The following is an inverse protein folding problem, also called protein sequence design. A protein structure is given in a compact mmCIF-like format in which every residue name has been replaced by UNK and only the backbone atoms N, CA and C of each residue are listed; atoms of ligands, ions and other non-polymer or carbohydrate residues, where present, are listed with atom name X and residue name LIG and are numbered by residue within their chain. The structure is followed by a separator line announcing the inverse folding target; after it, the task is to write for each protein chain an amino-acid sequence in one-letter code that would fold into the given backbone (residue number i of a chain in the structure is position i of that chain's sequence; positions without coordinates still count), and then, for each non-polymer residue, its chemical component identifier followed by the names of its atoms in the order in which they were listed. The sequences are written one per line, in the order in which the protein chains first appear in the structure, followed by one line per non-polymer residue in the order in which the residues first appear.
data_IF_677614491800
#
_entry.id   IF_677614491800
#
_cell.length_a   1.000
_cell.length_b   1.000
_cell.length_c   1.000
_cell.angle_alpha   90.00
_cell.angle_beta   90.00
_cell.angle_gamma   90.00
#
_symmetry.space_group_name_H-M   'P 1'
#
loop_
_entity.id
_entity.type
_entity.pdbx_description
1 polymer ?
#
# COMPACT_ATOMS: atom_id res chain seq x y z
N UNK A 1 -11.94 8.21 10.10
CA UNK A 1 -10.48 8.05 11.03
C UNK A 1 -9.60 7.82 9.52
N UNK A 2 -9.17 6.54 9.05
CA UNK A 2 -8.21 6.25 7.67
C UNK A 2 -8.58 7.19 6.56
N UNK A 3 -9.87 7.48 6.43
CA UNK A 3 -10.08 8.36 5.25
C UNK A 3 -9.52 10.05 5.14
N UNK A 4 -9.29 10.48 6.55
CA UNK A 4 -8.86 11.91 6.77
C UNK A 4 -7.53 11.68 6.89
N UNK A 5 -6.69 10.93 7.03
CA UNK A 5 -5.27 10.19 6.88
C UNK A 5 -4.85 9.82 5.49
N UNK A 6 -6.05 9.15 5.18
CA UNK A 6 -5.48 8.95 3.31
C UNK A 6 -6.11 10.54 2.32
N UNK A 7 -6.82 11.26 2.87
CA UNK A 7 -7.22 11.85 1.74
C UNK A 7 -5.98 13.40 2.21
N UNK A 8 -5.41 13.28 3.37
CA UNK A 8 -3.74 14.25 3.42
C UNK A 8 -2.98 13.51 3.04
N UNK A 9 -2.61 12.48 3.17
CA UNK A 9 -1.70 11.60 1.80
C UNK A 9 -1.43 11.88 0.69
N UNK A 10 -3.02 11.56 0.34
CA UNK A 10 -3.68 11.52 -1.48
C UNK A 10 -2.90 12.95 -1.65
N UNK A 11 -3.59 14.17 -1.36
CA UNK A 11 -3.27 15.17 -1.68
C UNK A 11 -2.02 15.59 -1.36
N UNK A 12 -1.17 15.40 -0.54
CA UNK A 12 0.36 15.85 -0.42
C UNK A 12 1.29 14.41 -1.75
N UNK A 13 0.90 13.56 -2.08
CA UNK A 13 1.27 12.54 -2.98
C UNK A 13 0.91 13.55 -4.55
N UNK A 14 -0.37 13.77 -4.91
CA UNK A 14 -1.10 14.45 -5.86
C UNK A 14 0.28 15.81 -6.39
N UNK A 15 0.56 16.33 -4.84
CA UNK A 15 1.43 17.38 -5.09
C UNK A 15 3.02 17.38 -5.45
N UNK A 16 3.18 16.24 -4.82
CA UNK A 16 4.48 15.81 -5.23
C UNK A 16 4.38 15.64 -6.85
N UNK A 17 3.32 15.22 -6.96
CA UNK A 17 3.19 13.75 -8.89
C UNK A 17 3.08 15.77 -9.76
N UNK A 18 2.43 16.47 -9.29
CA UNK A 18 2.17 18.02 -9.90
C UNK A 18 3.72 18.51 -10.09
N UNK A 19 4.04 18.32 -9.40
CA UNK A 19 5.08 19.63 -8.86
C UNK A 19 6.30 18.85 -9.27
N UNK A 20 7.08 17.93 -8.42
CA UNK A 20 8.67 17.56 -8.52
C UNK A 20 8.57 15.92 -9.25
N UNK A 21 7.47 15.55 -9.48
CA UNK A 21 7.75 14.01 -10.13
C UNK A 21 7.06 14.24 -12.27
N UNK A 22 7.15 15.44 -12.10
CA UNK A 22 6.71 15.84 -13.58
C UNK A 22 5.46 14.64 -14.22
N UNK A 23 4.44 14.75 -13.55
CA UNK A 23 3.39 13.56 -13.99
C UNK A 23 3.88 12.35 -13.84
N UNK A 24 4.74 11.80 -13.14
CA UNK A 24 5.27 10.75 -13.53
C UNK A 24 4.90 9.75 -11.91
N UNK A 25 3.78 9.10 -12.19
CA UNK A 25 3.47 8.62 -10.54
C UNK A 25 4.55 7.40 -10.11
N UNK A 26 4.87 6.71 -10.20
CA UNK A 26 6.00 6.06 -9.91
C UNK A 26 7.07 6.50 -9.23
N UNK A 27 7.61 7.75 -10.10
CA UNK A 27 8.53 8.86 -9.59
C UNK A 27 8.15 9.31 -8.39
N UNK A 28 6.30 9.91 -8.31
CA UNK A 28 5.51 10.66 -7.03
C UNK A 28 5.66 9.36 -5.94
N UNK A 29 5.88 8.27 -6.04
CA UNK A 29 5.45 7.26 -4.92
C UNK A 29 6.91 7.11 -4.31
N UNK A 30 8.02 7.10 -5.41
CA UNK A 30 9.24 7.09 -4.77
C UNK A 30 9.70 8.08 -3.91
N UNK A 31 9.60 9.34 -4.05
CA UNK A 31 9.62 10.73 -3.63
C UNK A 31 8.71 10.87 -2.53
N UNK A 32 7.70 10.20 -2.35
CA UNK A 32 6.25 9.88 -1.29
C UNK A 32 7.05 9.29 0.05
N UNK A 33 7.80 7.92 -0.43
CA UNK A 33 8.34 7.00 0.52
C UNK A 33 9.62 7.93 1.31
N UNK A 34 10.70 8.62 0.14
CA UNK A 34 11.68 9.36 0.96
C UNK A 34 11.17 10.28 1.87
N UNK A 35 10.75 11.23 1.41
CA UNK A 35 10.12 12.30 2.70
C UNK A 35 9.30 11.74 3.58
N UNK A 36 8.18 10.29 3.72
CA UNK A 36 7.56 10.01 4.75
C UNK A 36 8.77 9.51 5.44
N UNK A 37 9.67 8.48 4.71
CA UNK A 37 10.86 7.98 5.46
C UNK A 37 11.73 8.79 6.60
N UNK A 38 12.08 10.05 5.94
CA UNK A 38 12.70 11.07 6.30
C UNK A 38 12.08 11.67 7.85
N UNK A 39 10.59 11.69 7.74
CA UNK A 39 10.01 12.71 8.24
C UNK A 39 9.90 11.68 9.58
N UNK A 40 9.80 10.01 9.58
CA UNK A 40 9.75 9.03 10.42
C UNK A 40 11.24 8.93 11.24
N UNK A 41 12.34 9.18 10.78
CA UNK A 41 13.63 8.34 10.45
C UNK A 41 13.82 9.07 12.38
N UNK A 42 13.79 10.43 13.39
CA UNK A 42 13.82 10.20 14.48
C UNK A 42 13.26 9.49 15.25
N UNK A 43 12.07 8.93 14.67
CA UNK A 43 11.05 7.91 15.02
C UNK A 43 11.97 6.88 15.59
N UNK A 44 12.91 6.36 13.74
CA UNK A 44 13.34 5.06 13.63
C UNK A 44 14.55 5.32 14.94
N UNK A 45 15.13 5.83 14.80
CA UNK A 45 16.48 6.12 15.70
C UNK A 45 16.59 5.38 16.92
N UNK A 46 15.02 6.20 17.76
CA UNK A 46 14.39 5.80 18.67
C UNK A 46 14.45 4.36 19.07
N UNK A 47 13.61 3.60 17.85
CA UNK A 47 13.30 2.55 18.03
C UNK A 47 14.74 1.55 17.85
N UNK A 48 15.46 1.62 16.93
CA UNK A 48 16.86 1.19 16.63
C UNK A 48 17.44 0.63 17.98
N UNK A 49 17.89 2.24 18.69
CA UNK A 49 18.38 1.92 20.04
C UNK A 49 17.71 1.21 21.26
N UNK A 50 16.27 1.16 21.15
CA UNK A 50 15.32 0.07 21.88
C UNK A 50 15.77 -1.38 21.22
N UNK A 51 16.10 -1.37 20.19
CA UNK A 51 16.00 -2.61 19.60
C UNK A 51 17.53 -3.53 20.35
N UNK A 52 18.49 -2.46 19.67
CA UNK A 52 19.80 -2.79 20.61
C UNK A 52 20.02 -2.94 21.97
N UNK A 53 19.28 -2.32 22.78
CA UNK A 53 19.38 -2.71 24.11
C UNK A 53 18.74 -4.30 24.19
N UNK A 54 17.73 -4.37 23.40
CA UNK A 54 16.82 -5.32 23.55
C UNK A 54 18.39 -6.80 23.16
N UNK A 55 18.87 -7.08 21.94
CA UNK A 55 19.76 -7.67 21.84
C UNK A 55 20.45 -7.92 22.54
N UNK A 56 21.09 -6.74 23.45
CA UNK A 56 22.47 -7.10 24.70
C UNK A 56 21.66 -7.77 25.97
N UNK A 57 20.59 -7.92 26.01
CA UNK A 57 19.84 -9.05 26.93
C UNK A 57 19.49 -10.12 26.50
N UNK A 58 19.15 -10.64 25.23
CA UNK A 58 19.21 -11.11 24.60
C UNK A 58 19.65 -12.92 25.27
N UNK A 59 21.15 -12.93 25.10
CA UNK A 59 21.65 -13.88 25.99
C UNK A 59 21.33 -14.73 27.54
N UNK A 60 21.01 -13.14 28.20
CA UNK A 60 20.51 -13.68 29.95
C UNK A 60 18.89 -14.24 29.80
N UNK A 61 18.34 -13.38 29.03
CA UNK A 61 17.14 -14.11 28.66
C UNK A 61 16.76 -15.66 28.23
N UNK A 62 17.83 -15.80 27.29
CA UNK A 62 17.97 -16.98 26.83
C UNK A 62 18.21 -18.32 28.24
N UNK A 63 19.55 -17.71 28.89
CA UNK A 63 19.72 -18.53 30.07
C UNK A 63 18.70 -18.58 31.28
N UNK A 64 17.50 -17.72 31.44
CA UNK A 64 16.46 -17.49 32.25
C UNK A 64 15.42 -18.59 31.76
N UNK A 65 15.00 -18.72 30.06
CA UNK A 65 14.36 -19.74 29.60
C UNK A 65 14.86 -20.55 29.57
N UNK A 66 16.47 -21.10 29.63
CA UNK A 66 16.53 -22.42 29.66
C UNK A 66 16.48 -23.17 31.71
N UNK A 67 16.93 -22.21 32.01
CA UNK A 67 16.80 -22.66 34.00
C UNK A 67 14.91 -22.80 34.14
N UNK A 68 14.43 -21.75 33.74
CA UNK A 68 12.71 -22.20 34.16
C UNK A 68 11.77 -22.76 33.13
N UNK A 69 12.77 -23.73 31.82
CA UNK A 69 12.01 -24.06 31.00
C UNK A 69 10.27 -24.77 31.66
N UNK A 70 10.27 -25.54 32.86
CA UNK A 70 9.41 -26.31 33.14
C UNK A 70 8.22 -25.56 34.16
N UNK A 71 8.75 -24.25 34.55
CA UNK A 71 7.75 -23.30 35.04
C UNK A 71 7.41 -21.60 34.58
N UNK A 72 6.72 -21.83 33.81
CA UNK A 72 6.09 -20.89 33.38
C UNK A 72 6.11 -19.12 33.86
N UNK A 73 4.84 -19.86 35.35
CA UNK A 73 5.05 -18.39 36.69
C UNK A 73 6.84 -17.69 36.24
N UNK A 74 7.27 -18.77 37.16
CA UNK A 74 8.53 -18.34 37.43
C UNK A 74 9.20 -17.62 36.00
N UNK A 75 9.79 -18.20 35.25
CA UNK A 75 10.23 -17.79 34.25
C UNK A 75 9.72 -16.09 33.80
N UNK A 76 8.52 -16.26 33.40
CA UNK A 76 8.01 -14.41 33.51
C UNK A 76 8.33 -13.62 34.55
N UNK A 77 8.40 -14.03 35.58
CA UNK A 77 8.46 -12.92 36.80
C UNK A 77 9.86 -13.26 36.49
N UNK A 78 10.79 -13.59 36.38
CA UNK A 78 12.35 -13.54 36.49
C UNK A 78 12.70 -12.53 34.94
N UNK A 79 12.08 -13.20 33.77
CA UNK A 79 12.34 -12.00 32.79
C UNK A 79 11.91 -10.78 33.13
N UNK A 80 10.74 -10.43 33.84
CA UNK A 80 10.18 -8.88 33.86
C UNK A 80 10.93 -8.44 35.14
N UNK A 81 11.97 -9.14 36.35
CA UNK A 81 12.81 -8.56 36.94
C UNK A 81 13.88 -8.23 35.74
N UNK A 82 14.30 -8.94 34.68
CA UNK A 82 15.85 -8.74 34.14
C UNK A 82 15.22 -7.23 33.12
N UNK A 83 13.87 -7.47 32.36
CA UNK A 83 13.77 -6.26 32.02
C UNK A 83 13.80 -4.54 32.13
N UNK A 84 13.28 -4.70 34.19
CA UNK A 84 13.17 -4.10 34.87
C UNK A 84 14.82 -3.74 35.83
N UNK A 85 15.54 -4.66 35.81
CA UNK A 85 17.23 -4.30 36.33
C UNK A 85 17.90 -3.81 35.49
N UNK A 86 17.84 -3.89 33.55
CA UNK A 86 18.28 -3.19 32.50
C UNK A 86 17.63 -2.40 31.97
N UNK A 87 16.62 -1.98 32.78
CA UNK A 87 15.76 -0.34 32.23
C UNK A 87 15.36 -0.65 30.63
N UNK A 88 15.03 -2.02 30.33
CA UNK A 88 14.54 -2.24 28.52
C UNK A 88 13.67 -2.06 29.15
N UNK A 89 12.31 -1.81 27.69
CA UNK A 89 11.01 -2.18 27.68
C UNK A 89 10.66 -2.97 26.31
N UNK A 90 10.12 -3.86 26.58
CA UNK A 90 9.64 -5.04 25.63
C UNK A 90 8.89 -4.48 24.48
N UNK A 91 7.76 -3.39 24.68
CA UNK A 91 7.03 -3.23 24.02
C UNK A 91 7.71 -1.71 23.07
N UNK A 92 8.65 -1.48 22.94
CA UNK A 92 9.65 -0.21 22.85
C UNK A 92 10.14 -0.64 20.97
N UNK A 93 9.84 -2.06 20.69
CA UNK A 93 10.48 -2.67 19.72
C UNK A 93 8.61 -2.66 18.24
N UNK A 94 7.97 -2.82 19.15
CA UNK A 94 7.25 -2.58 18.09
C UNK A 94 5.74 -1.37 17.97
N UNK A 95 6.06 -0.29 18.58
CA UNK A 95 5.95 0.31 18.46
C UNK A 95 5.85 1.46 17.16
N UNK A 96 6.87 0.98 16.55
CA UNK A 96 7.11 1.78 14.63
C UNK A 96 5.88 0.99 14.53
N UNK A 97 5.99 -0.46 14.20
CA UNK A 97 4.49 -0.93 13.53
C UNK A 97 3.38 -0.43 13.73
N UNK A 98 3.18 -0.08 14.83
CA UNK A 98 2.05 0.73 15.44
C UNK A 98 1.86 1.74 14.59
N UNK A 99 2.48 2.84 14.43
CA UNK A 99 2.45 4.10 13.82
C UNK A 99 2.23 4.04 12.17
N UNK A 100 3.20 2.99 11.89
CA UNK A 100 3.40 2.65 10.03
C UNK A 100 2.32 2.18 9.69
N UNK A 101 1.24 1.05 10.60
CA UNK A 101 0.15 0.56 10.11
C UNK A 101 -0.96 1.63 9.62
N UNK A 102 -0.82 2.75 10.18
CA UNK A 102 -2.05 3.69 9.43
C UNK A 102 -1.57 4.42 8.41
N UNK A 103 -0.10 4.56 8.22
CA UNK A 103 0.08 5.23 7.00
C UNK A 103 0.17 3.88 5.96
N UNK A 104 0.32 2.60 5.96
CA UNK A 104 0.03 1.86 5.16
C UNK A 104 -1.47 1.85 4.66
N UNK A 105 -2.32 1.21 5.85
CA UNK A 105 -3.49 1.68 5.31
C UNK A 105 -4.28 2.80 4.54
N UNK A 106 -3.77 3.73 4.50
CA UNK A 106 -3.95 5.60 4.30
C UNK A 106 -3.41 5.51 2.64
N UNK A 107 -2.20 4.68 2.51
CA UNK A 107 -1.58 4.22 1.07
C UNK A 107 -2.31 3.52 0.36
N UNK A 108 -2.87 2.31 1.19
CA UNK A 108 -3.95 1.33 -0.12
C UNK A 108 -4.85 1.89 -0.52
N UNK A 109 -4.94 2.72 0.35
CA UNK A 109 -6.70 3.86 -0.10
C UNK A 109 -6.42 4.47 -1.31
N UNK A 110 -4.96 5.47 -0.70
CA UNK A 110 -4.91 6.18 -2.17
C UNK A 110 -4.33 5.41 -3.34
N UNK A 111 -3.78 4.40 -3.23
CA UNK A 111 -3.39 3.84 -5.21
C UNK A 111 -4.76 2.77 -5.20
N UNK A 112 -5.17 2.44 -4.60
CA UNK A 112 -6.92 1.63 -4.79
C UNK A 112 -8.01 3.06 -5.02
N UNK A 113 -7.74 3.82 -5.00
CA UNK A 113 -9.02 4.76 -4.74
C UNK A 113 -8.41 6.15 -5.29
N UNK A 114 -7.03 6.43 -5.93
CA UNK A 114 -6.64 7.45 -6.52
C UNK A 114 -7.45 9.50 -6.72
N UNK A 115 -8.47 8.52 -7.63
CA UNK A 115 -9.65 9.92 -8.22
C UNK A 115 -10.53 10.38 -6.90
N UNK A 116 -10.84 9.72 -6.03
CA UNK A 116 -11.43 9.85 -4.82
C UNK A 116 -9.62 10.87 -3.91
N UNK A 117 -8.94 10.28 -3.60
CA UNK A 117 -8.12 10.73 -2.82
C UNK A 117 -7.22 11.50 -3.08
N UNK A 118 -6.41 11.40 -3.97
CA UNK A 118 -5.62 12.37 -5.12
C UNK A 118 -6.27 13.23 -5.48
N UNK A 119 -7.45 12.83 -6.54
CA UNK A 119 -7.98 14.49 -7.00
C UNK A 119 -9.01 14.30 -6.92
N UNK A 120 -9.58 13.74 -5.56
CA UNK A 120 -10.58 14.94 -4.86
C UNK A 120 -12.05 14.53 -5.01
N UNK A 121 -12.17 13.60 -6.52
CA UNK A 121 -13.26 13.46 -7.30
C UNK A 121 -14.13 12.73 -6.19
N UNK A 122 -15.74 13.73 -6.94
CA UNK A 122 -17.25 12.90 -5.52
C UNK A 122 -17.36 11.60 -6.51
N UNK A 123 -18.26 10.87 -5.45
CA UNK A 123 -19.02 9.48 -5.91
C UNK A 123 -19.60 9.84 -7.24
N UNK A 124 -20.18 11.40 -7.20
CA UNK A 124 -21.01 11.54 -8.27
C UNK A 124 -20.32 11.61 -9.47
N UNK A 125 -19.27 12.46 -9.83
CA UNK A 125 -18.19 12.22 -10.78
C UNK A 125 -17.69 10.98 -11.17
N UNK A 126 -17.14 10.11 -10.39
CA UNK A 126 -16.72 8.68 -10.60
C UNK A 126 -18.57 7.78 -11.06
N UNK A 127 -19.45 8.20 -10.69
CA UNK A 127 -20.78 7.62 -11.43
C UNK A 127 -20.81 8.43 -12.42
N UNK A 128 -20.99 9.08 -12.62
CA UNK A 128 -21.27 9.74 -14.03
C UNK A 128 -20.23 9.13 -15.09
N UNK A 129 -18.84 9.27 -14.99
CA UNK A 129 -17.75 8.49 -16.03
C UNK A 129 -18.19 7.09 -15.85
N UNK A 130 -18.44 6.55 -14.86
CA UNK A 130 -18.82 5.01 -14.94
C UNK A 130 -20.25 4.54 -15.50
N UNK A 131 -20.90 5.45 -16.15
CA UNK A 131 -22.28 5.37 -16.33
C UNK A 131 -21.75 5.62 -17.77
N UNK A 132 -20.69 6.01 -18.47
CA UNK A 132 -20.42 6.59 -19.76
C UNK A 132 -19.47 5.51 -20.36
N UNK A 133 -18.41 5.38 -19.59
CA UNK A 133 -17.86 3.47 -19.53
C UNK A 133 -18.82 2.63 -20.19
N UNK A 134 -19.92 2.27 -19.52
CA UNK A 134 -20.90 0.87 -19.53
C UNK A 134 -21.77 1.25 -20.85
N UNK A 135 -21.78 2.32 -21.19
CA UNK A 135 -22.15 3.00 -22.48
C UNK A 135 -21.73 2.60 -23.48
N UNK A 136 -19.90 3.16 -23.69
CA UNK A 136 -19.07 2.77 -24.51
C UNK A 136 -18.45 1.40 -24.92
N UNK A 137 -17.94 1.02 -23.34
CA UNK A 137 -17.42 0.06 -23.63
C UNK A 137 -17.22 -0.96 -22.19
N UNK A 138 -18.21 -1.42 -22.27
CA UNK A 138 -18.23 -2.32 -20.92
C UNK A 138 -17.53 -3.28 -20.47
N UNK A 139 -16.64 -3.64 -21.58
CA UNK A 139 -15.14 -4.82 -20.96
C UNK A 139 -14.04 -4.22 -19.98
N UNK A 140 -14.29 -2.64 -19.40
CA UNK A 140 -13.83 -2.05 -18.44
C UNK A 140 -13.88 -2.95 -17.39
N UNK A 141 -15.20 -3.05 -17.54
CA UNK A 141 -15.87 -4.10 -16.11
C UNK A 141 -16.42 -5.58 -16.30
N UNK A 142 -15.44 -6.33 -16.65
CA UNK A 142 -15.66 -7.42 -16.98
C UNK A 142 -16.64 -8.16 -15.55
N UNK A 143 -17.35 -9.24 -16.22
CA UNK A 143 -18.80 -9.57 -14.97
C UNK A 143 -18.05 -10.58 -14.40
N UNK A 144 -17.19 -11.33 -14.66
CA UNK A 144 -16.06 -12.19 -13.63
C UNK A 144 -15.17 -11.30 -12.95
N UNK A 145 -15.21 -10.20 -12.68
CA UNK A 145 -14.41 -9.18 -11.58
C UNK A 145 -15.75 -8.33 -10.99
N UNK A 146 -16.66 -7.96 -12.03
CA UNK A 146 -17.93 -7.26 -11.31
C UNK A 146 -18.91 -8.21 -11.11
N UNK A 147 -19.07 -9.22 -10.31
CA UNK A 147 -20.48 -10.41 -10.23
C UNK A 147 -21.60 -9.16 -9.72
N UNK A 148 -21.27 -8.24 -9.24
CA UNK A 148 -22.36 -7.39 -9.05
C UNK A 148 -22.97 -6.05 -10.25
N UNK A 149 -22.57 -6.41 -11.35
CA UNK A 149 -22.99 -6.04 -12.18
C UNK A 149 -24.43 -5.61 -13.43
N UNK A 150 -24.68 -6.71 -13.04
CA UNK A 150 -26.04 -7.34 -13.38
C UNK A 150 -26.99 -6.00 -12.64
N UNK A 151 -26.32 -5.34 -11.18
CA UNK A 151 -27.35 -4.55 -10.65
C UNK A 151 -26.95 -2.96 -11.11
N UNK A 152 -26.61 -2.43 -11.76
CA UNK A 152 -26.35 -1.65 -13.22
C UNK A 152 -27.89 -0.62 -13.34
N UNK A 153 -28.05 -1.94 -14.12
CA UNK A 153 -29.40 -1.70 -14.64
C UNK A 153 -30.47 -0.58 -13.74
N UNK A 154 -30.51 -1.17 -12.54
CA UNK A 154 -31.58 -0.66 -11.61
C UNK A 154 -30.90 0.86 -10.89
N UNK A 155 -29.82 0.96 -10.87
CA UNK A 155 -28.62 1.86 -10.43
C UNK A 155 -28.49 3.20 -11.26
N UNK A 156 -28.40 3.05 -12.89
CA UNK A 156 -27.79 3.63 -13.95
C UNK A 156 -28.60 5.32 -13.71
N UNK A 157 -29.55 5.37 -13.34
CA UNK A 157 -30.19 6.85 -13.21
C UNK A 157 -29.58 7.80 -12.43
N UNK A 158 -29.28 7.14 -10.91
CA UNK A 158 -28.07 7.97 -9.66
C UNK A 158 -26.67 7.65 -10.11
N UNK A 159 -25.68 8.49 -10.02
CA UNK A 159 -24.43 8.42 -10.52
C UNK A 159 -24.07 7.81 -9.10
N UNK A 160 -24.39 8.63 -7.95
CA UNK A 160 -24.04 7.99 -6.56
C UNK A 160 -23.85 6.50 -6.15
N UNK A 161 -25.61 5.96 -6.55
CA UNK A 161 -25.98 4.38 -6.27
C UNK A 161 -24.88 4.02 -7.38
N UNK A 162 -24.27 4.59 -8.73
CA UNK A 162 -24.11 3.56 -9.55
C UNK A 162 -22.03 3.73 -8.67
N UNK A 163 -21.70 4.55 -8.30
CA UNK A 163 -20.44 4.85 -7.83
C UNK A 163 -20.19 3.91 -6.54
N UNK A 164 -21.53 4.23 -6.20
CA UNK A 164 -21.55 3.04 -4.25
C UNK A 164 -21.36 1.83 -4.84
N UNK A 165 -22.32 1.00 -6.17
CA UNK A 165 -22.35 -0.22 -6.41
C UNK A 165 -20.63 -0.80 -6.59
N UNK A 166 -20.22 -0.13 -7.74
CA UNK A 166 -18.93 0.00 -8.10
C UNK A 166 -17.69 -0.01 -7.02
N UNK A 167 -17.87 1.17 -6.06
CA UNK A 167 -17.30 0.33 -4.57
C UNK A 167 -16.92 -0.86 -4.20
N UNK A 168 -17.99 -1.83 -4.43
CA UNK A 168 -17.29 -3.06 -4.04
C UNK A 168 -16.80 -3.74 -4.45
N UNK A 169 -15.89 -3.69 -5.93
CA UNK A 169 -14.91 -3.99 -6.37
C UNK A 169 -13.39 -3.04 -6.31
N UNK A 170 -12.30 -3.88 -5.48
CA UNK A 170 -11.31 -3.09 -5.23
C UNK A 170 -10.30 -1.99 -6.04
N UNK A 171 -10.76 -2.74 -6.90
CA UNK A 171 -10.04 -1.61 -8.30
C UNK A 171 -10.85 -0.95 -9.52
N UNK A 172 -12.48 -0.30 -9.26
CA UNK A 172 -13.00 -0.22 -9.69
C UNK A 172 -12.50 1.34 -10.37
N UNK A 173 -11.86 2.05 -8.97
CA UNK A 173 -10.90 3.49 -10.06
C UNK A 173 -9.89 3.30 -10.92
N UNK A 174 -9.64 2.30 -10.50
CA UNK A 174 -8.46 1.89 -11.34
C UNK A 174 -8.63 1.07 -13.20
N UNK A 175 -10.03 0.60 -13.14
CA UNK A 175 -10.39 0.46 -14.92
C UNK A 175 -11.16 1.87 -14.86
N UNK A 176 -11.27 2.58 -14.15
CA UNK A 176 -11.78 4.03 -14.40
C UNK A 176 -11.16 4.57 -15.18
N UNK A 177 -9.72 5.09 -14.61
CA UNK A 177 -8.13 5.38 -14.94
C UNK A 177 -8.17 4.59 -16.37
N UNK A 178 -8.15 3.52 -16.24
CA UNK A 178 -7.41 2.39 -17.68
C UNK A 178 -8.98 3.12 -18.90
N UNK A 179 -9.79 3.14 -18.89
CA UNK A 179 -10.81 3.47 -19.64
C UNK A 179 -10.66 4.72 -19.83
N UNK A 180 -10.82 5.94 -19.20
CA UNK A 180 -9.96 7.04 -19.34
C UNK A 180 -8.64 7.20 -20.47
N UNK A 181 -8.04 6.87 -20.02
CA UNK A 181 -6.59 6.90 -20.87
C UNK A 181 -6.57 6.02 -22.50
N UNK A 182 -7.77 4.97 -22.33
CA UNK A 182 -7.86 4.67 -23.81
C UNK A 182 -9.42 5.49 -24.75
N UNK A 183 -10.03 6.11 -23.74
CA UNK A 183 -11.36 6.85 -24.61
C UNK A 183 -11.43 8.29 -23.24
N UNK A 184 -10.05 9.39 -24.23
CA UNK A 184 -10.47 10.72 -23.78
C UNK A 184 -11.13 11.57 -23.64
N UNK A 185 -12.30 11.18 -24.26
CA UNK A 185 -13.61 11.84 -24.47
C UNK A 185 -14.69 11.45 -23.35
N UNK A 186 -14.21 10.43 -22.33
CA UNK A 186 -15.28 10.28 -20.93
C UNK A 186 -14.97 11.75 -20.35
N UNK A 187 -13.56 12.63 -20.28
CA UNK A 187 -13.01 13.60 -19.80
C UNK A 187 -14.07 14.54 -20.33
N UNK A 188 -14.42 15.34 -19.28
CA UNK A 188 -15.46 17.10 -19.41
C UNK A 188 -13.75 17.58 -19.46
N UNK A 189 -13.82 18.86 -20.17
CA UNK A 189 -12.79 20.08 -20.01
C UNK A 189 -12.21 20.48 -18.53
N UNK A 190 -11.20 20.64 -18.28
CA UNK A 190 -10.94 20.95 -16.76
C UNK A 190 -10.79 20.19 -15.81
N UNK A 191 -11.46 18.86 -16.08
CA UNK A 191 -10.67 17.29 -15.09
C UNK A 191 -9.73 17.08 -15.24
N UNK A 192 -8.77 16.84 -14.62
CA UNK A 192 -7.18 16.49 -14.06
C UNK A 192 -7.23 15.04 -14.29
N UNK A 193 -5.74 14.62 -14.81
CA UNK A 193 -5.80 12.95 -15.08
C UNK A 193 -4.51 12.23 -14.30
N UNK A 194 -4.61 11.25 -13.52
CA UNK A 194 -3.31 10.61 -13.46
C UNK A 194 -2.69 9.30 -14.63
N UNK A 195 -1.59 9.76 -14.81
CA UNK A 195 -0.74 9.13 -15.67
C UNK A 195 -0.14 7.56 -14.79
N UNK A 196 -0.97 6.97 -14.49
CA UNK A 196 -0.12 5.52 -13.79
C UNK A 196 1.01 4.47 -14.36
N UNK A 197 1.67 5.07 -15.34
CA UNK A 197 2.78 4.85 -15.92
C UNK A 197 3.70 5.20 -15.56
N UNK A 198 4.76 4.41 -14.84
CA UNK A 198 5.93 4.25 -14.33
C UNK A 198 7.01 4.12 -15.83
N UNK A 199 7.84 5.25 -15.55
CA UNK A 199 9.26 5.69 -16.56
C UNK A 199 8.86 5.73 -17.67
N UNK A 200 7.24 5.34 -18.42
CA UNK A 200 6.82 5.05 -19.73
C UNK A 200 6.98 3.66 -20.19
N UNK A 201 7.36 2.77 -19.49
CA UNK A 201 7.85 1.30 -19.57
C UNK A 201 7.00 0.36 -18.40
N UNK A 202 6.05 0.89 -17.50
CA UNK A 202 5.12 0.03 -16.86
C UNK A 202 3.92 0.80 -16.56
N UNK A 203 2.90 0.25 -16.38
CA UNK A 203 1.85 0.40 -16.02
C UNK A 203 1.08 0.29 -14.37
N UNK A 204 1.31 1.18 -13.52
CA UNK A 204 0.96 0.28 -12.25
C UNK A 204 -0.40 0.15 -11.83
N UNK A 205 -0.90 0.43 -12.70
CA UNK A 205 -2.26 0.41 -12.48
C UNK A 205 -2.84 -1.30 -13.01
N UNK A 206 -2.12 -2.16 -13.41
CA UNK A 206 -2.05 -3.16 -13.91
C UNK A 206 -2.60 -4.16 -12.67
N UNK A 207 -3.62 -4.77 -12.87
CA UNK A 207 -3.99 -5.99 -11.58
C UNK A 207 -2.49 -7.50 -12.02
N UNK A 208 -2.12 -7.38 -10.78
CA UNK A 208 -1.27 -8.63 -11.24
C UNK A 208 -1.75 -9.84 -11.03
N UNK A 209 -1.29 -11.13 -11.92
CA UNK A 209 -2.11 -11.96 -12.23
C UNK A 209 -0.65 -13.61 -11.85
N UNK A 210 -1.56 -14.19 -11.90
CA UNK A 210 -0.67 -15.54 -12.18
C UNK A 210 -1.07 -16.85 -13.61
N UNK A 211 -2.31 -15.90 -14.06
CA UNK A 211 -2.91 -17.02 -15.31
C UNK A 211 -1.50 -16.41 -16.45
N UNK A 212 -0.62 -17.82 -16.76
CA UNK A 212 0.09 -17.79 -17.90
C UNK A 212 -0.63 -17.56 -18.82
N UNK A 213 -1.62 -17.82 -19.15
CA UNK A 213 -1.99 -17.21 -20.89
C UNK A 213 -2.14 -15.83 -21.39
N UNK A 214 -2.65 -15.13 -20.02
CA UNK A 214 -2.87 -14.11 -20.21
C UNK A 214 -1.37 -12.90 -19.68
N UNK A 215 -0.34 -14.27 -18.97
CA UNK A 215 1.16 -13.62 -19.53
C UNK A 215 1.65 -13.15 -20.30
N UNK A 216 1.10 -14.61 -20.79
CA UNK A 216 1.86 -14.53 -22.38
C UNK A 216 1.32 -13.66 -23.54
N UNK A 217 0.00 -13.70 -23.59
CA UNK A 217 -0.32 -12.52 -24.15
C UNK A 217 -0.41 -10.97 -24.05
N UNK A 218 -0.10 -10.52 -22.87
CA UNK A 218 0.88 -9.00 -22.87
C UNK A 218 1.91 -9.34 -21.80
N UNK A 219 2.95 -9.65 -22.71
CA UNK A 219 4.14 -10.06 -21.88
C UNK A 219 4.77 -8.70 -21.35
N UNK A 220 4.56 -7.55 -22.06
CA UNK A 220 5.05 -6.22 -21.42
C UNK A 220 4.06 -5.47 -20.51
N UNK A 221 3.26 -6.13 -20.29
CA UNK A 221 2.49 -5.49 -19.31
C UNK A 221 2.50 -6.42 -18.11
N UNK A 222 2.70 -7.67 -17.68
CA UNK A 222 2.63 -8.22 -17.11
C UNK A 222 3.95 -8.56 -16.53
N UNK A 223 5.24 -9.09 -17.20
CA UNK A 223 6.26 -9.47 -16.73
C UNK A 223 6.55 -8.31 -15.72
N UNK A 224 7.37 -6.74 -16.07
CA UNK A 224 7.80 -6.05 -15.35
C UNK A 224 7.09 -5.58 -14.01
N UNK A 225 5.51 -6.60 -14.04
CA UNK A 225 5.31 -6.40 -12.90
C UNK A 225 5.62 -7.33 -11.44
N UNK A 226 5.66 -8.93 -12.26
CA UNK A 226 5.74 -10.02 -11.40
C UNK A 226 7.38 -9.55 -11.04
N UNK A 227 8.57 -9.18 -12.35
CA UNK A 227 9.79 -8.86 -11.55
C UNK A 227 9.64 -8.18 -10.28
N UNK A 228 8.80 -6.94 -10.34
CA UNK A 228 8.91 -5.49 -9.17
C UNK A 228 8.43 -6.72 -8.09
N UNK A 229 8.23 -7.46 -7.91
CA UNK A 229 7.94 -8.47 -6.55
C UNK A 229 8.44 -9.49 -6.25
N UNK A 230 9.12 -9.92 -7.29
CA UNK A 230 10.46 -10.95 -7.28
C UNK A 230 11.48 -9.74 -6.71
N UNK A 231 11.73 -8.64 -7.37
CA UNK A 231 12.98 -7.76 -6.22
C UNK A 231 12.72 -7.63 -5.24
N UNK A 232 11.47 -7.15 -4.69
CA UNK A 232 10.69 -6.32 -3.41
C UNK A 232 10.88 -8.04 -2.64
N UNK A 233 10.67 -8.98 -2.48
CA UNK A 233 11.09 -10.33 -2.22
C UNK A 233 12.27 -10.93 -1.75
N UNK A 234 13.13 -10.60 -2.97
CA UNK A 234 14.27 -10.81 -2.91
C UNK A 234 15.29 -9.99 -2.09
N UNK A 235 15.07 -8.85 -2.14
CA UNK A 235 15.50 -7.74 -0.89
C UNK A 235 15.46 -7.72 0.68
N UNK A 236 13.63 -8.12 0.66
CA UNK A 236 13.56 -8.21 2.20
C UNK A 236 14.18 -9.72 2.41
N UNK A 237 14.46 -10.56 1.89
CA UNK A 237 15.22 -11.74 2.20
C UNK A 237 16.28 -11.59 2.58
N UNK A 238 16.68 -10.85 1.44
CA UNK A 238 18.38 -10.57 1.78
C UNK A 238 18.74 -9.54 2.91
N UNK A 239 17.98 -8.66 3.19
CA UNK A 239 17.85 -7.62 4.65
C UNK A 239 17.27 -8.59 5.88
N UNK A 240 16.99 -9.35 5.92
CA UNK A 240 16.73 -10.23 6.70
C UNK A 240 17.59 -11.32 7.25
N UNK A 241 18.61 -12.25 6.21
CA UNK A 241 19.68 -12.60 6.40
C UNK A 241 20.95 -11.76 6.69
N UNK A 242 20.76 -10.45 6.45
CA UNK A 242 22.28 -9.41 6.62
C UNK A 242 21.62 -9.18 7.73
N UNK A 243 20.48 -8.77 8.61
CA UNK A 243 20.35 -8.77 10.05
C UNK A 243 20.68 -10.03 10.84
N UNK A 244 19.88 -10.75 10.51
CA UNK A 244 20.05 -12.16 11.51
C UNK A 244 21.67 -12.86 11.72
N UNK A 245 22.70 -12.53 10.58
CA UNK A 245 24.48 -12.53 10.74
C UNK A 245 24.71 -12.05 11.99
N UNK A 246 24.54 -10.97 12.20
CA UNK A 246 24.92 -9.26 12.93
C UNK A 246 24.82 -10.09 14.46
N UNK A 247 23.61 -10.28 14.53
CA UNK A 247 23.25 -10.95 16.10
C UNK A 247 23.71 -12.58 16.34
N UNK A 248 24.78 -13.26 15.43
CA UNK A 248 25.33 -14.15 15.81
C UNK A 248 26.51 -13.96 15.47
N UNK A 249 27.49 -13.17 15.47
CA UNK A 249 28.41 -12.54 15.73
C UNK A 249 29.06 -12.19 17.22
N UNK A 250 27.95 -11.57 17.56
CA UNK A 250 28.30 -11.20 19.27
C UNK A 250 27.66 -12.04 20.55
#
# INVERSE_FOLDING_TARGET
MFDFIAKILGQLLYLIYNTVAFHNYGVALILFTVITKLALFPLTIKQLKSTQKMQEIQPELQKIQQRYKNDKEKLNQEMMKLYQEKGVNPMGGCLPMLFQLPILFALFYVIRKPLTYMLGWTKEVIGNVIIKIMQIKPEFFPAKEFPFIDGFEAVKTNAVEVANLFEKNPYHEVNVIGAINEIPSLIEEGMEMINLTFLKIFNLGVKPTYDFNLIAEKPGLYIPALIMVIIAVATTFISSKISMAKTMSQ
#
